data_IF_350725904482
#
_entry.id   IF_350725904482
#
_cell.length_a   1.000
_cell.length_b   1.000
_cell.length_c   1.000
_cell.angle_alpha   90.00
_cell.angle_beta   90.00
_cell.angle_gamma   90.00
#
_symmetry.space_group_name_H-M   'P 1'
#
loop_
_entity.id
_entity.type
_entity.pdbx_description
1 polymer ?
#
# COMPACT_ATOMS: atom_id res chain seq x y z
N UNK A 1 10.75 -22.59 -64.88
CA UNK A 1 9.48 -22.88 -64.30
C UNK A 1 9.14 -22.93 -62.54
N UNK A 2 8.89 -21.97 -62.10
CA UNK A 2 8.14 -21.93 -60.88
C UNK A 2 7.39 -23.25 -60.35
N UNK A 3 7.62 -24.03 -59.25
CA UNK A 3 7.24 -24.74 -58.96
C UNK A 3 6.23 -23.61 -57.40
N UNK A 4 5.13 -23.47 -57.39
CA UNK A 4 4.26 -23.31 -56.31
C UNK A 4 3.12 -22.88 -56.54
N UNK A 5 1.76 -23.38 -55.85
CA UNK A 5 0.86 -22.29 -56.19
C UNK A 5 0.85 -21.23 -56.02
N UNK A 6 0.16 -20.43 -57.36
CA UNK A 6 -0.20 -18.80 -57.03
C UNK A 6 -1.12 -18.30 -56.70
N UNK A 7 -2.05 -19.23 -55.60
CA UNK A 7 -3.07 -18.34 -54.95
C UNK A 7 -2.17 -18.85 -53.49
N UNK A 8 -2.07 -17.66 -52.73
CA UNK A 8 -1.78 -18.32 -51.61
C UNK A 8 -3.14 -18.78 -50.73
N UNK A 9 -3.07 -19.86 -49.99
CA UNK A 9 -3.68 -20.85 -49.31
C UNK A 9 -4.49 -20.22 -48.53
N UNK A 10 -5.85 -20.43 -48.37
CA UNK A 10 -6.99 -19.51 -47.36
C UNK A 10 -6.66 -19.82 -45.85
N UNK A 11 -6.13 -18.55 -45.37
CA UNK A 11 -4.97 -18.69 -43.95
C UNK A 11 -5.35 -17.12 -43.24
N UNK A 12 -5.55 -17.53 -41.78
CA UNK A 12 -5.45 -16.23 -40.92
C UNK A 12 -4.94 -16.87 -39.55
N UNK A 13 -4.23 -15.68 -39.45
CA UNK A 13 -2.54 -15.74 -38.51
C UNK A 13 -2.90 -14.38 -37.65
N UNK A 14 -2.09 -14.75 -36.35
CA UNK A 14 -1.36 -14.34 -35.63
C UNK A 14 -0.08 -13.24 -35.89
N UNK A 15 0.35 -12.15 -36.51
CA UNK A 15 2.13 -11.86 -36.71
C UNK A 15 3.04 -11.31 -35.73
N UNK A 16 2.18 -10.89 -34.57
CA UNK A 16 3.06 -10.25 -33.42
C UNK A 16 1.85 -9.68 -32.85
N UNK A 17 2.40 -9.63 -31.33
CA UNK A 17 1.76 -9.50 -29.96
C UNK A 17 3.23 -8.24 -29.53
N UNK A 18 2.58 -7.49 -29.15
CA UNK A 18 3.20 -6.28 -28.90
C UNK A 18 2.52 -5.52 -27.48
N UNK A 19 3.57 -6.28 -26.50
CA UNK A 19 2.77 -6.08 -25.12
C UNK A 19 4.16 -5.03 -24.63
N UNK A 20 3.73 -4.02 -23.25
CA UNK A 20 4.61 -3.11 -22.65
C UNK A 20 5.65 -3.94 -21.64
N UNK A 21 6.99 -3.54 -21.76
CA UNK A 21 7.97 -4.54 -21.17
C UNK A 21 7.62 -4.66 -19.14
N UNK A 22 6.64 -4.37 -18.77
CA UNK A 22 5.74 -4.55 -17.55
C UNK A 22 4.84 -4.21 -17.39
N UNK A 23 3.71 -4.67 -16.15
CA UNK A 23 2.51 -4.32 -16.32
C UNK A 23 2.23 -4.09 -14.71
N UNK A 24 1.54 -3.37 -14.05
CA UNK A 24 1.18 -3.49 -12.90
C UNK A 24 0.31 -4.43 -12.12
N UNK A 25 0.29 -4.94 -11.12
CA UNK A 25 -0.67 -6.14 -11.04
C UNK A 25 -2.21 -4.65 -10.17
N UNK A 26 -3.25 -5.33 -10.60
CA UNK A 26 -4.36 -4.38 -10.17
C UNK A 26 -4.22 -3.53 -11.39
N UNK A 27 -3.72 -2.87 -12.41
CA UNK A 27 -3.92 -1.67 -13.24
C UNK A 27 -4.37 -2.55 -14.32
N UNK A 28 -5.17 -1.36 -15.14
CA UNK A 28 -5.69 -2.04 -16.63
C UNK A 28 -4.07 -2.11 -17.68
N UNK A 29 -3.71 -2.85 -18.32
CA UNK A 29 -2.94 -2.80 -19.04
C UNK A 29 -3.15 -3.60 -21.02
N UNK A 30 -2.96 -2.85 -21.78
CA UNK A 30 -3.41 -2.98 -23.07
C UNK A 30 -2.31 -3.55 -23.67
N UNK A 31 -2.15 -4.43 -24.38
CA UNK A 31 -1.18 -5.02 -25.62
C UNK A 31 -2.24 -5.47 -27.04
N UNK A 32 -1.18 -4.82 -28.21
CA UNK A 32 -1.11 -4.67 -29.49
C UNK A 32 -1.34 -6.00 -30.08
N UNK A 33 -1.68 -6.54 -30.77
CA UNK A 33 -1.88 -8.14 -31.22
C UNK A 33 -2.53 -7.74 -33.07
N UNK A 34 -1.16 -7.67 -33.91
CA UNK A 34 -1.30 -7.67 -35.14
C UNK A 34 -1.79 -9.00 -35.75
N UNK A 35 -2.02 -9.03 -36.78
CA UNK A 35 -2.91 -10.08 -37.31
C UNK A 35 -3.42 -9.83 -38.98
N UNK A 36 -3.36 -10.66 -39.47
CA UNK A 36 -3.53 -10.98 -41.43
C UNK A 36 -4.38 -11.97 -41.44
N UNK A 37 -5.08 -11.82 -42.62
CA UNK A 37 -5.46 -13.01 -43.35
C UNK A 37 -5.63 -13.24 -45.27
N UNK A 38 -5.74 -14.36 -45.73
CA UNK A 38 -5.68 -14.34 -46.95
C UNK A 38 -7.42 -15.08 -47.37
N UNK A 39 -7.88 -15.73 -46.81
CA UNK A 39 -9.05 -15.95 -46.67
C UNK A 39 -10.80 -14.91 -47.45
N UNK A 40 -10.77 -15.23 -48.53
CA UNK A 40 -11.91 -14.18 -49.37
C UNK A 40 -13.36 -14.51 -48.67
N UNK A 41 -13.85 -13.21 -48.65
CA UNK A 41 -15.38 -13.05 -47.55
C UNK A 41 -15.19 -13.06 -46.38
N UNK A 42 -14.14 -13.35 -45.62
CA UNK A 42 -13.63 -13.41 -44.41
C UNK A 42 -14.89 -12.56 -43.18
N UNK A 43 -15.41 -13.10 -42.61
CA UNK A 43 -16.28 -12.41 -41.66
C UNK A 43 -15.74 -11.96 -40.07
N UNK A 44 -16.32 -11.39 -39.51
CA UNK A 44 -16.22 -10.83 -38.30
C UNK A 44 -15.27 -11.76 -37.32
N UNK A 45 -14.72 -12.43 -36.63
CA UNK A 45 -13.82 -13.20 -35.57
C UNK A 45 -14.05 -12.62 -34.55
N UNK A 46 -13.07 -13.66 -33.39
CA UNK A 46 -12.97 -13.25 -32.45
C UNK A 46 -11.60 -13.72 -31.58
N UNK A 47 -10.96 -12.39 -31.34
CA UNK A 47 -9.59 -12.61 -30.69
C UNK A 47 -9.59 -12.62 -29.18
N UNK A 48 -9.03 -13.73 -28.55
CA UNK A 48 -9.52 -14.16 -27.17
C UNK A 48 -8.38 -14.09 -26.80
N UNK A 49 -7.93 -13.79 -25.12
CA UNK A 49 -7.00 -13.45 -24.47
C UNK A 49 -6.93 -14.81 -23.43
N UNK A 50 -5.78 -15.69 -22.84
CA UNK A 50 -6.09 -16.54 -21.99
C UNK A 50 -4.92 -16.08 -21.21
N UNK A 51 -4.83 -16.49 -19.94
CA UNK A 51 -3.74 -16.92 -18.37
C UNK A 51 -4.04 -18.12 -17.78
N UNK A 52 -3.55 -19.01 -18.02
CA UNK A 52 -3.09 -20.12 -17.08
C UNK A 52 -4.86 -20.84 -17.75
N UNK A 53 -5.14 -20.68 -18.98
CA UNK A 53 -6.03 -21.63 -19.82
C UNK A 53 -7.37 -21.50 -19.51
N UNK A 54 -7.37 -19.82 -18.73
CA UNK A 54 -8.81 -19.36 -18.74
C UNK A 54 -8.78 -18.08 -19.37
N UNK A 55 -9.85 -17.78 -20.55
CA UNK A 55 -10.48 -16.59 -20.71
C UNK A 55 -10.51 -15.36 -19.81
N UNK A 56 -9.57 -14.30 -19.97
CA UNK A 56 -9.50 -13.40 -19.37
C UNK A 56 -10.23 -12.22 -20.20
N UNK A 57 -9.69 -11.76 -21.22
CA UNK A 57 -10.43 -10.67 -22.10
C UNK A 57 -10.94 -11.16 -23.73
N UNK A 58 -11.28 -10.60 -24.27
CA UNK A 58 -11.50 -10.59 -25.83
C UNK A 58 -11.87 -9.79 -26.69
N UNK A 59 -12.03 -9.35 -28.15
CA UNK A 59 -12.38 -8.28 -29.08
C UNK A 59 -12.82 -8.59 -30.27
N UNK A 60 -14.10 -8.70 -30.41
CA UNK A 60 -14.48 -8.77 -31.75
C UNK A 60 -13.74 -7.68 -32.63
N UNK A 61 -12.95 -8.87 -33.69
CA UNK A 61 -12.30 -8.29 -35.11
C UNK A 61 -12.54 -8.67 -36.10
N UNK A 62 -12.64 -7.25 -37.11
CA UNK A 62 -13.15 -7.04 -38.21
C UNK A 62 -12.01 -7.36 -38.95
N UNK A 63 -12.13 -8.24 -40.54
CA UNK A 63 -11.12 -8.55 -41.39
C UNK A 63 -10.25 -7.43 -42.02
N UNK A 64 -9.72 -7.31 -42.07
CA UNK A 64 -8.64 -5.96 -43.17
C UNK A 64 -8.82 -6.21 -44.50
N UNK A 65 -8.36 -5.78 -45.48
CA UNK A 65 -8.30 -5.96 -46.46
C UNK A 65 -7.80 -7.19 -46.82
N UNK A 66 -7.75 -8.26 -47.65
CA UNK A 66 -7.18 -9.55 -48.12
C UNK A 66 -5.35 -9.61 -48.31
N UNK A 67 -5.02 -10.25 -47.21
CA UNK A 67 -3.55 -9.96 -47.51
C UNK A 67 -2.73 -8.65 -46.56
N UNK A 68 -3.51 -7.42 -46.31
CA UNK A 68 -3.58 -6.43 -45.24
C UNK A 68 -3.36 -7.12 -43.42
N UNK A 69 -2.44 -6.13 -43.14
CA UNK A 69 -2.27 -6.28 -41.72
C UNK A 69 -3.70 -5.29 -40.99
N UNK A 70 -3.61 -5.52 -39.46
CA UNK A 70 -4.60 -4.99 -38.83
C UNK A 70 -4.42 -5.10 -37.21
N UNK A 71 -4.24 -4.55 -36.51
CA UNK A 71 -3.96 -4.76 -35.17
C UNK A 71 -4.89 -4.02 -34.27
N UNK A 72 -5.46 -5.25 -33.40
CA UNK A 72 -6.63 -4.89 -32.03
C UNK A 72 -5.44 -5.03 -30.70
N UNK A 73 -6.29 -4.25 -29.89
CA UNK A 73 -5.92 -3.90 -28.52
C UNK A 73 -6.55 -4.85 -27.83
N UNK A 74 -6.14 -5.92 -26.66
CA UNK A 74 -6.38 -6.44 -25.87
C UNK A 74 -6.52 -5.50 -24.22
N UNK A 75 -7.03 -5.21 -23.57
CA UNK A 75 -6.92 -4.58 -22.82
C UNK A 75 -7.50 -5.74 -20.80
N UNK A 76 -6.94 -6.00 -20.33
CA UNK A 76 -6.76 -7.01 -19.00
C UNK A 76 -6.23 -6.34 -17.52
N UNK A 77 -6.88 -6.77 -16.68
CA UNK A 77 -5.93 -6.36 -15.44
C UNK A 77 -5.43 -7.47 -14.93
N UNK A 78 -4.44 -8.01 -14.71
CA UNK A 78 -3.58 -8.34 -14.36
C UNK A 78 -3.71 -8.89 -12.99
N UNK A 79 -3.82 -10.31 -12.66
CA UNK A 79 -3.85 -10.30 -10.66
C UNK A 79 -2.85 -10.82 -10.07
N UNK A 80 -1.71 -11.70 -11.10
CA UNK A 80 -0.97 -12.61 -10.48
C UNK A 80 0.84 -11.72 -11.30
N UNK A 81 1.41 -11.83 -10.03
CA UNK A 81 3.02 -11.22 -9.74
C UNK A 81 4.24 -11.98 -10.72
N UNK A 82 4.89 -11.12 -11.01
CA UNK A 82 6.03 -11.58 -11.79
C UNK A 82 6.07 -11.88 -13.23
N UNK A 83 6.78 -13.21 -13.68
CA UNK A 83 6.72 -13.60 -15.19
C UNK A 83 5.36 -14.08 -15.02
N UNK A 84 4.53 -13.19 -15.88
CA UNK A 84 2.94 -14.66 -16.44
C UNK A 84 2.96 -14.69 -17.86
N UNK A 85 3.15 -15.71 -18.09
CA UNK A 85 2.42 -15.89 -19.84
C UNK A 85 1.14 -16.24 -19.89
N UNK A 86 1.05 -15.20 -21.13
CA UNK A 86 -0.36 -15.53 -21.65
C UNK A 86 -0.59 -15.89 -23.46
N UNK A 87 -1.24 -16.11 -23.77
CA UNK A 87 -2.03 -16.93 -24.80
C UNK A 87 -2.95 -15.89 -25.91
N UNK A 88 -2.88 -15.75 -26.71
CA UNK A 88 -3.80 -15.03 -27.66
C UNK A 88 -4.34 -15.93 -28.48
N UNK A 89 -5.00 -16.30 -28.71
CA UNK A 89 -6.01 -16.87 -29.84
C UNK A 89 -6.98 -16.12 -30.75
N UNK A 90 -6.93 -16.60 -32.38
CA UNK A 90 -7.97 -16.08 -33.03
C UNK A 90 -8.41 -16.87 -32.91
N UNK A 91 -9.89 -17.11 -33.04
CA UNK A 91 -10.95 -18.30 -33.10
C UNK A 91 -10.79 -18.37 -34.85
N UNK A 92 -10.51 -19.62 -34.74
CA UNK A 92 -10.61 -20.59 -36.22
C UNK A 92 -11.78 -20.20 -37.02
N UNK A 93 -11.26 -19.68 -38.39
CA UNK A 93 -12.39 -19.54 -39.45
C UNK A 93 -13.09 -20.53 -40.23
N UNK A 94 -13.90 -21.52 -40.72
CA UNK A 94 -14.34 -22.12 -42.17
C UNK A 94 -13.44 -21.96 -42.78
N UNK A 95 -12.84 -23.23 -43.47
CA UNK A 95 -12.05 -23.41 -45.02
C UNK A 95 -10.16 -22.61 -44.44
N UNK A 96 -10.21 -22.52 -43.15
CA UNK A 96 -8.57 -22.24 -43.23
C UNK A 96 -7.94 -23.45 -43.11
N UNK A 97 -6.84 -23.15 -43.98
CA UNK A 97 -5.63 -24.63 -43.84
C UNK A 97 -4.51 -24.26 -42.86
N UNK A 98 -4.31 -23.90 -41.82
CA UNK A 98 -3.59 -24.30 -40.71
C UNK A 98 -4.56 -23.15 -39.52
N UNK A 99 -4.49 -23.80 -38.56
CA UNK A 99 -4.70 -23.53 -36.62
C UNK A 99 -3.83 -22.82 -35.82
N UNK A 100 -2.71 -23.95 -36.11
CA UNK A 100 -1.85 -23.83 -35.18
C UNK A 100 -0.89 -22.02 -34.94
N UNK A 101 -1.04 -21.57 -36.24
CA UNK A 101 -0.55 -20.35 -36.55
C UNK A 101 -1.57 -19.07 -35.93
N UNK A 102 -3.18 -19.50 -35.35
CA UNK A 102 -4.19 -18.36 -34.74
C UNK A 102 -3.50 -18.35 -33.40
N UNK A 103 -2.80 -19.24 -32.79
CA UNK A 103 -1.95 -19.00 -31.45
C UNK A 103 -1.15 -18.32 -31.32
N UNK A 104 -0.48 -17.14 -30.45
CA UNK A 104 0.68 -16.92 -29.97
C UNK A 104 0.56 -16.51 -28.49
N UNK A 105 1.92 -16.92 -27.41
CA UNK A 105 2.26 -16.98 -26.39
C UNK A 105 3.01 -15.38 -26.51
N UNK A 106 2.59 -14.84 -25.11
CA UNK A 106 3.90 -13.54 -24.71
C UNK A 106 3.97 -13.74 -23.47
N UNK A 107 5.08 -13.12 -22.86
CA UNK A 107 4.94 -12.92 -21.31
C UNK A 107 5.17 -11.55 -20.81
N UNK A 108 4.68 -11.18 -19.82
CA UNK A 108 4.39 -10.20 -19.27
C UNK A 108 5.03 -10.33 -17.68
N UNK A 109 6.28 -9.34 -17.39
CA UNK A 109 6.24 -8.90 -15.94
C UNK A 109 5.10 -7.81 -15.08
N UNK A 110 4.61 -8.83 -14.65
CA UNK A 110 3.81 -7.88 -13.17
C UNK A 110 4.42 -7.35 -12.20
N UNK A 111 4.23 -6.25 -11.86
CA UNK A 111 5.21 -5.58 -11.18
C UNK A 111 4.35 -5.62 -9.89
N UNK A 112 4.68 -5.30 -8.91
CA UNK A 112 3.44 -4.75 -7.40
C UNK A 112 3.60 -3.49 -7.96
N UNK A 113 2.00 -2.80 -7.49
CA UNK A 113 1.29 -1.38 -7.53
C UNK A 113 2.77 -1.08 -6.42
N UNK A 114 3.43 0.34 -6.37
CA UNK A 114 3.64 1.36 -5.42
C UNK A 114 2.75 1.98 -4.56
N UNK A 115 2.75 1.74 -3.16
CA UNK A 115 1.85 2.46 -2.09
C UNK A 115 1.99 3.81 -2.38
N UNK A 116 1.25 4.65 -2.81
CA UNK A 116 0.78 5.90 -2.80
C UNK A 116 1.19 6.55 -0.85
N UNK A 117 2.04 6.94 0.00
CA UNK A 117 2.58 7.60 0.91
C UNK A 117 2.83 9.43 0.54
N UNK A 118 1.65 10.09 0.82
CA UNK A 118 1.46 11.70 0.72
C UNK A 118 2.07 11.82 2.47
N UNK A 119 3.27 12.75 2.41
CA UNK A 119 3.99 13.19 3.64
C UNK A 119 3.29 14.80 3.99
N UNK A 120 2.58 15.15 4.45
CA UNK A 120 2.28 16.78 4.74
C UNK A 120 2.87 16.87 5.86
N UNK A 121 3.55 17.93 5.62
CA UNK A 121 4.30 18.98 6.32
C UNK A 121 4.00 20.31 6.45
N UNK A 122 4.10 20.96 7.86
CA UNK A 122 4.12 22.51 8.02
C UNK A 122 5.46 23.38 7.73
N UNK A 123 6.29 22.42 7.87
CA UNK A 123 7.88 23.13 7.78
C UNK A 123 8.67 21.77 7.38
N UNK A 124 10.09 22.03 7.22
CA UNK A 124 10.81 20.88 7.10
C UNK A 124 11.55 20.99 8.27
N UNK A 125 11.52 19.11 8.80
CA UNK A 125 12.38 19.08 9.55
C UNK A 125 12.76 17.81 9.98
N UNK A 126 13.98 17.36 11.06
CA UNK A 126 13.90 15.77 10.98
C UNK A 126 13.20 15.03 10.74
N UNK A 127 11.86 15.18 11.38
CA UNK A 127 11.24 13.97 11.44
C UNK A 127 10.39 13.49 9.94
N UNK A 128 10.02 14.59 9.16
CA UNK A 128 9.93 14.50 7.62
C UNK A 128 11.58 14.26 7.29
N UNK A 129 12.56 14.26 7.30
CA UNK A 129 13.83 13.73 6.91
C UNK A 129 13.39 12.44 6.66
N UNK A 130 13.35 11.65 8.32
CA UNK A 130 13.15 10.34 8.61
C UNK A 130 11.88 9.90 7.65
N UNK A 131 11.04 10.33 7.51
CA UNK A 131 10.30 9.73 6.78
C UNK A 131 10.45 9.49 5.31
N UNK A 132 10.55 10.21 4.84
CA UNK A 132 11.69 10.16 3.41
C UNK A 132 12.72 9.45 2.88
N UNK A 133 13.58 9.28 4.33
CA UNK A 133 14.11 8.42 4.16
C UNK A 133 13.39 6.53 4.13
N UNK A 134 12.74 6.64 5.04
CA UNK A 134 12.15 5.76 5.40
C UNK A 134 11.14 4.81 4.35
N UNK A 135 10.29 5.78 3.61
CA UNK A 135 9.98 5.23 2.57
C UNK A 135 10.73 5.11 1.10
N UNK A 136 11.76 6.41 1.20
CA UNK A 136 12.87 6.04 -0.08
C UNK A 136 13.54 5.09 -0.56
N UNK A 137 13.86 3.91 1.00
CA UNK A 137 14.55 2.94 1.02
C UNK A 137 14.02 1.93 0.84
N UNK A 138 12.76 1.85 -0.04
CA UNK A 138 11.44 1.02 0.03
C UNK A 138 11.17 1.01 -1.40
N UNK A 139 11.20 0.23 -1.96
CA UNK A 139 10.68 -0.01 -3.72
C UNK A 139 9.25 -0.14 -3.80
N UNK A 140 8.50 -0.44 -2.69
CA UNK A 140 7.06 -0.33 -2.35
C UNK A 140 6.03 0.62 -2.37
N UNK A 141 6.83 1.77 -2.25
CA UNK A 141 6.56 3.26 -1.91
C UNK A 141 6.73 3.85 -2.82
N UNK A 142 5.86 4.51 -2.96
CA UNK A 142 5.84 6.35 -3.71
C UNK A 142 5.61 7.21 -3.30
N UNK A 143 6.83 8.48 -2.32
CA UNK A 143 6.66 8.85 -1.19
C UNK A 143 6.34 10.07 -2.45
N UNK A 144 5.39 11.03 -1.48
CA UNK A 144 5.38 12.53 -1.99
C UNK A 144 5.36 13.42 -0.71
N UNK A 145 6.28 14.54 -0.44
CA UNK A 145 5.95 15.54 0.10
C UNK A 145 5.63 16.43 -0.11
N UNK A 146 4.69 17.08 0.36
CA UNK A 146 3.82 18.70 0.50
C UNK A 146 4.34 19.29 1.37
N UNK A 147 4.56 20.69 1.70
CA UNK A 147 4.86 21.13 2.74
C UNK A 147 3.60 22.95 2.42
N UNK A 148 3.47 22.75 3.65
CA UNK A 148 2.58 24.13 3.46
C UNK A 148 2.86 25.81 3.98
N UNK A 149 4.40 25.48 3.78
CA UNK A 149 4.73 27.04 4.42
C UNK A 149 5.33 27.93 2.92
N UNK A 150 4.80 29.21 2.98
CA UNK A 150 4.45 30.20 2.61
C UNK A 150 5.98 30.15 1.78
N UNK A 151 6.77 30.30 1.94
CA UNK A 151 8.26 30.41 1.24
C UNK A 151 8.75 29.44 0.05
N UNK A 152 7.54 28.66 -0.31
CA UNK A 152 7.65 28.01 -1.72
C UNK A 152 5.97 28.54 -2.03
N UNK A 153 5.96 29.00 -3.65
CA UNK A 153 4.64 28.30 -4.33
C UNK A 153 4.38 27.60 -4.62
N UNK A 154 4.42 26.32 -3.66
CA UNK A 154 3.54 25.16 -3.86
C UNK A 154 2.39 25.45 -4.21
N UNK A 155 1.68 24.68 -4.90
CA UNK A 155 0.24 24.79 -5.30
C UNK A 155 -0.54 24.10 -4.31
N UNK A 156 -1.60 24.85 -4.21
CA UNK A 156 -2.30 24.03 -2.80
C UNK A 156 -2.72 22.48 -2.85
N UNK A 157 -2.33 21.89 -1.45
CA UNK A 157 -2.99 20.63 -1.82
C UNK A 157 -4.45 20.07 -1.92
N UNK A 158 -4.68 20.36 -3.08
CA UNK A 158 -6.12 19.50 -4.00
C UNK A 158 -6.70 18.36 -3.09
N UNK A 159 -7.89 18.12 -3.27
CA UNK A 159 -8.44 17.00 -2.36
C UNK A 159 -8.05 15.64 -3.70
N UNK A 160 -7.65 15.95 -4.94
CA UNK A 160 -7.70 15.13 -6.17
C UNK A 160 -6.35 14.10 -5.78
N UNK A 161 -5.20 15.50 -4.86
CA UNK A 161 -3.73 14.95 -4.82
C UNK A 161 -3.93 14.07 -3.77
N UNK A 162 -5.12 13.77 -2.55
CA UNK A 162 -4.97 12.96 -1.56
C UNK A 162 -5.76 11.72 -2.04
N UNK A 163 -6.70 11.73 -2.69
CA UNK A 163 -8.03 10.79 -3.84
C UNK A 163 -6.35 10.04 -3.80
N UNK A 164 -7.31 8.34 -3.85
CA UNK A 164 -5.91 7.14 -4.28
C UNK A 164 -4.73 6.74 -3.31
N UNK A 165 -4.69 8.10 -2.77
CA UNK A 165 -3.24 7.68 -1.06
C UNK A 165 -3.94 6.32 -0.54
N UNK A 166 -2.37 5.72 -0.27
CA UNK A 166 -2.79 4.77 0.30
C UNK A 166 -2.72 5.16 1.84
N UNK A 167 -1.26 5.91 2.36
CA UNK A 167 -1.16 6.49 3.69
C UNK A 167 -0.94 8.01 3.81
N UNK A 168 -1.75 8.21 4.62
CA UNK A 168 -0.95 10.22 4.89
C UNK A 168 -0.41 9.82 6.21
N UNK A 169 0.78 10.81 5.77
CA UNK A 169 1.06 11.17 7.27
C UNK A 169 1.12 12.65 7.64
N UNK A 170 1.06 13.10 8.30
CA UNK A 170 0.55 14.38 8.41
C UNK A 170 1.66 14.91 9.87
N UNK A 171 2.53 15.52 9.67
CA UNK A 171 3.28 16.14 10.67
C UNK A 171 3.09 17.35 10.95
N UNK A 172 2.07 18.10 12.02
CA UNK A 172 1.90 19.16 12.06
C UNK A 172 1.32 19.59 14.06
N UNK A 173 3.04 19.66 14.13
CA UNK A 173 3.30 20.13 15.24
C UNK A 173 2.99 21.44 15.99
N UNK A 174 2.75 22.27 15.14
CA UNK A 174 2.52 24.11 15.57
C UNK A 174 1.42 24.15 14.86
N UNK A 175 0.73 23.24 14.14
CA UNK A 175 -1.44 22.98 14.12
C UNK A 175 -1.65 24.49 13.07
N UNK A 176 -1.24 24.39 11.76
CA UNK A 176 -1.96 25.36 11.34
C UNK A 176 -1.91 24.77 9.75
N UNK A 177 -1.34 24.08 9.19
CA UNK A 177 -0.71 23.79 8.21
C UNK A 177 -1.84 23.21 6.49
N UNK A 178 -3.50 22.73 7.48
CA UNK A 178 -4.06 22.72 6.27
C UNK A 178 -4.96 23.82 6.67
N UNK A 179 -5.75 23.77 5.49
CA UNK A 179 -7.48 24.43 5.34
C UNK A 179 -8.25 23.35 5.77
N UNK A 180 -9.44 24.12 6.06
CA UNK A 180 -10.73 22.68 6.94
C UNK A 180 -11.11 21.95 5.56
N UNK A 181 -11.27 23.04 4.63
CA UNK A 181 -11.45 21.91 3.21
C UNK A 181 -10.70 20.87 2.91
N UNK A 182 -9.09 21.12 2.98
CA UNK A 182 -8.13 20.02 2.55
C UNK A 182 -8.09 18.70 4.28
N UNK A 183 -8.44 19.23 5.05
CA UNK A 183 -8.36 18.37 6.61
C UNK A 183 -9.99 17.41 6.02
N UNK A 184 -10.67 18.01 5.76
CA UNK A 184 -12.39 17.29 5.04
C UNK A 184 -12.05 16.34 4.21
N UNK A 185 -10.67 16.40 2.82
CA UNK A 185 -10.51 15.78 2.47
C UNK A 185 -9.73 14.44 2.75
N UNK A 186 -8.91 14.85 3.71
CA UNK A 186 -7.94 13.55 4.41
C UNK A 186 -8.73 12.84 5.13
N UNK A 187 -9.95 13.66 5.72
CA UNK A 187 -10.69 12.69 6.59
C UNK A 187 -11.76 11.70 5.56
N UNK A 188 -12.61 11.97 4.38
CA UNK A 188 -12.80 10.98 3.45
C UNK A 188 -12.04 10.46 2.82
N UNK A 189 -10.47 10.14 2.61
CA UNK A 189 -9.42 9.24 2.35
C UNK A 189 -9.41 8.32 3.01
N UNK A 190 -9.56 8.85 4.55
CA UNK A 190 -9.68 7.91 5.60
C UNK A 190 -10.53 6.73 5.84
N UNK A 191 -11.76 7.75 5.75
CA UNK A 191 -13.55 7.51 5.66
C UNK A 191 -13.09 5.52 4.31
N UNK A 192 -12.65 6.17 3.47
CA UNK A 192 -12.33 5.10 1.96
C UNK A 192 -11.42 4.00 2.35
N UNK A 193 -10.60 3.96 3.48
CA UNK A 193 -10.12 3.00 3.70
C UNK A 193 -8.26 3.52 3.83
N UNK A 194 -7.60 4.63 3.57
CA UNK A 194 -6.63 5.09 3.86
C UNK A 194 -6.03 4.76 5.19
N UNK A 195 -4.72 5.08 4.87
CA UNK A 195 -4.38 4.50 6.75
C UNK A 195 -4.01 6.47 6.86
N UNK A 196 -3.63 6.65 8.00
CA UNK A 196 -3.46 7.98 8.70
C UNK A 196 -2.52 7.90 10.16
N UNK A 197 -1.43 8.16 9.64
CA UNK A 197 -0.64 8.64 11.16
C UNK A 197 -0.37 10.08 11.18
N UNK A 198 -1.24 10.94 12.04
CA UNK A 198 -1.03 11.76 12.14
C UNK A 198 -0.30 12.83 13.68
N UNK A 199 0.48 13.31 13.67
CA UNK A 199 1.25 14.09 14.64
C UNK A 199 0.53 15.59 14.79
N UNK A 200 -0.73 15.36 16.08
CA UNK A 200 -1.07 16.55 15.81
C UNK A 200 -0.48 17.91 16.54
N UNK A 201 -1.01 18.99 15.84
CA UNK A 201 -0.78 20.20 16.65
C UNK A 201 -1.51 21.01 17.82
N UNK A 202 -1.52 22.03 17.94
CA UNK A 202 -2.41 22.73 19.25
C UNK A 202 -3.42 22.92 18.84
N UNK A 203 -3.77 23.12 17.81
CA UNK A 203 -4.51 24.07 16.66
C UNK A 203 -6.05 23.28 16.46
N UNK A 204 -7.35 23.59 16.05
CA UNK A 204 -8.17 22.99 16.12
C UNK A 204 -8.33 22.30 14.35
N UNK A 205 -8.58 21.30 14.53
CA UNK A 205 -8.96 20.30 13.60
C UNK A 205 -10.66 20.05 13.20
N UNK A 206 -10.89 20.25 11.46
CA UNK A 206 -12.10 19.67 11.36
C UNK A 206 -12.97 19.27 12.10
N UNK A 207 -14.44 19.33 12.09
CA UNK A 207 -15.48 18.43 12.85
C UNK A 207 -14.74 17.44 12.29
N UNK A 208 -15.30 17.07 10.96
CA UNK A 208 -15.10 16.08 10.27
C UNK A 208 -13.82 14.96 10.35
N UNK A 209 -12.28 15.96 10.54
CA UNK A 209 -11.25 14.88 10.98
C UNK A 209 -11.84 14.69 12.23
N UNK A 210 -11.96 15.70 13.04
CA UNK A 210 -11.98 15.35 14.89
C UNK A 210 -12.85 14.36 15.10
N UNK A 211 -13.71 13.70 13.74
CA UNK A 211 -14.89 12.48 14.42
C UNK A 211 -13.93 10.94 13.91
N UNK A 212 -12.82 11.06 13.19
CA UNK A 212 -12.06 9.72 12.34
C UNK A 212 -10.91 9.85 13.79
N UNK A 213 -10.64 10.76 14.34
CA UNK A 213 -9.40 10.33 15.50
C UNK A 213 -9.33 9.76 15.94
N UNK A 214 -8.41 8.76 16.47
CA UNK A 214 -8.67 7.72 18.29
C UNK A 214 -8.89 8.83 19.10
N UNK A 215 -8.38 9.97 19.31
CA UNK A 215 -8.23 10.59 20.35
C UNK A 215 -9.41 12.37 20.49
N UNK A 216 -9.15 12.13 21.57
CA UNK A 216 -9.90 13.87 21.78
C UNK A 216 -8.52 14.92 21.78
N UNK A 217 -8.63 16.63 21.05
CA UNK A 217 -7.18 17.07 21.00
C UNK A 217 -7.92 18.08 21.81
N UNK A 218 -8.78 18.42 22.82
CA UNK A 218 -8.97 19.54 23.44
C UNK A 218 -8.42 19.54 24.43
N UNK A 219 -7.60 21.03 24.31
CA UNK A 219 -6.44 21.49 25.80
C UNK A 219 -5.23 20.58 25.44
N UNK A 220 -4.61 19.77 24.54
CA UNK A 220 -3.54 19.73 24.12
C UNK A 220 -2.48 20.92 23.76
N UNK A 221 -1.61 20.77 24.44
CA UNK A 221 -0.66 21.50 24.33
C UNK A 221 0.85 21.01 23.78
N UNK A 222 1.55 21.63 22.99
CA UNK A 222 2.86 21.35 22.64
C UNK A 222 4.15 21.77 23.52
N UNK A 223 4.73 20.73 24.30
CA UNK A 223 5.68 21.20 25.08
C UNK A 223 6.79 20.56 24.61
N UNK A 224 8.04 21.86 24.21
CA UNK A 224 9.23 21.12 23.54
C UNK A 224 9.92 20.69 25.17
N UNK A 225 11.00 19.21 24.97
CA UNK A 225 11.56 19.07 25.62
C UNK A 225 12.00 17.77 25.66
N UNK A 226 12.38 17.12 26.54
CA UNK A 226 13.39 15.42 26.78
C UNK A 226 12.16 14.72 27.80
N UNK A 227 10.99 13.95 26.72
CA UNK A 227 10.39 12.67 26.95
C UNK A 227 10.96 11.61 26.94
N UNK A 228 10.67 11.12 28.07
CA UNK A 228 10.83 9.19 27.91
C UNK A 228 9.63 8.59 27.67
N UNK A 229 9.41 7.74 26.91
CA UNK A 229 8.38 6.85 26.51
C UNK A 229 8.26 4.85 26.74
N UNK A 230 7.33 4.86 27.04
CA UNK A 230 7.11 3.63 27.55
C UNK A 230 6.06 3.01 26.88
N UNK A 231 6.18 1.44 26.39
CA UNK A 231 5.28 0.69 25.89
C UNK A 231 3.83 0.57 26.73
N UNK A 232 2.50 0.48 26.03
CA UNK A 232 1.41 0.65 26.75
C UNK A 232 1.31 -1.36 27.46
N UNK A 233 1.04 -1.43 28.23
CA UNK A 233 0.93 -2.96 28.77
C UNK A 233 -0.62 -3.64 28.23
N UNK A 234 -0.95 -4.62 27.60
CA UNK A 234 -0.26 -5.40 27.39
C UNK A 234 0.42 -5.80 25.99
N UNK A 235 1.78 -5.85 26.12
CA UNK A 235 2.47 -5.64 24.96
C UNK A 235 2.16 -6.20 23.35
N UNK A 236 0.58 -7.42 23.71
CA UNK A 236 0.34 -8.09 22.36
C UNK A 236 -0.92 -7.60 21.91
N UNK A 237 -1.35 -7.11 22.58
CA UNK A 237 -2.88 -6.99 22.68
C UNK A 237 -3.05 -6.14 21.33
N UNK A 238 -2.17 -5.51 20.46
CA UNK A 238 -2.80 -4.51 19.19
C UNK A 238 -1.42 -5.33 18.05
N UNK A 239 -1.81 -5.23 16.76
CA UNK A 239 -1.00 -5.82 15.51
C UNK A 239 0.31 -5.18 15.82
N UNK A 240 0.08 -3.90 16.08
CA UNK A 240 1.37 -3.22 16.49
C UNK A 240 2.24 -3.49 16.96
N UNK A 241 1.98 -3.85 17.92
CA UNK A 241 2.88 -4.30 19.05
C UNK A 241 3.06 -5.90 19.23
N UNK A 242 2.34 -6.36 18.15
CA UNK A 242 3.06 -8.22 18.11
C UNK A 242 2.65 -8.51 17.06
N UNK A 243 3.32 -7.64 15.82
CA UNK A 243 3.48 -8.04 13.85
C UNK A 243 4.39 -9.11 13.74
N UNK A 244 5.61 -8.85 14.58
CA UNK A 244 7.30 -9.44 14.31
C UNK A 244 7.90 -10.76 15.30
N UNK A 245 7.82 -11.94 14.51
CA UNK A 245 8.48 -12.65 15.64
C UNK A 245 10.05 -12.24 16.05
N UNK A 246 10.25 -11.48 15.62
CA UNK A 246 11.52 -11.17 15.40
C UNK A 246 11.34 -9.66 16.66
N UNK A 247 10.64 -10.09 17.40
CA UNK A 247 10.02 -8.98 18.58
C UNK A 247 10.79 -9.28 19.73
N UNK A 248 11.29 -10.32 19.84
CA UNK A 248 12.57 -10.77 21.22
C UNK A 248 13.22 -8.89 21.47
N UNK A 249 13.22 -8.08 20.52
CA UNK A 249 13.87 -6.76 20.22
C UNK A 249 13.17 -5.44 21.22
N UNK A 250 11.84 -6.20 21.51
CA UNK A 250 11.53 -5.34 22.47
C UNK A 250 11.96 -4.89 23.68
N UNK A 251 12.67 -6.06 24.41
CA UNK A 251 13.68 -5.63 25.54
C UNK A 251 14.85 -4.92 25.40
N UNK A 252 14.79 -3.76 24.08
CA UNK A 252 15.61 -2.82 23.92
C UNK A 252 14.64 -1.56 23.81
N UNK A 253 13.31 -1.36 23.60
CA UNK A 253 12.30 -0.73 24.19
C UNK A 253 12.67 0.73 25.15
N UNK A 254 13.38 -0.24 26.13
CA UNK A 254 14.35 1.23 27.49
C UNK A 254 15.79 1.28 26.89
N UNK A 255 16.25 1.19 26.04
CA UNK A 255 17.22 2.43 24.96
C UNK A 255 17.05 2.98 23.73
N UNK A 256 15.52 3.25 23.91
CA UNK A 256 14.64 4.14 22.88
C UNK A 256 15.23 5.78 23.28
N UNK A 257 15.93 6.52 22.83
CA UNK A 257 16.05 7.80 23.00
C UNK A 257 14.43 8.42 23.62
N UNK A 258 14.83 9.50 24.12
CA UNK A 258 14.01 10.65 24.62
C UNK A 258 13.52 11.32 23.40
N UNK A 259 12.21 11.37 23.27
CA UNK A 259 11.32 12.49 21.90
C UNK A 259 12.25 13.86 22.95
N UNK A 260 11.78 14.69 21.82
CA UNK A 260 12.26 16.08 21.58
C UNK A 260 10.74 17.27 21.93
N UNK A 261 10.20 16.78 22.02
CA UNK A 261 8.56 17.27 22.26
C UNK A 261 7.67 16.72 22.47
N UNK A 262 6.44 16.95 22.69
CA UNK A 262 5.62 16.59 23.48
C UNK A 262 3.96 16.87 23.28
N UNK A 263 2.91 16.52 22.50
CA UNK A 263 1.97 17.10 22.70
C UNK A 263 0.80 16.41 23.87
N UNK A 264 0.91 17.33 25.28
CA UNK A 264 -0.11 16.92 25.92
C UNK A 264 -1.12 17.14 26.36
N UNK A 265 -1.64 15.94 26.76
CA UNK A 265 -3.00 16.15 27.00
C UNK A 265 -4.02 15.07 26.02
N UNK A 266 -3.73 14.34 25.45
CA UNK A 266 -4.39 13.47 24.16
C UNK A 266 -5.45 12.56 25.36
N UNK A 267 -6.86 12.61 24.29
CA UNK A 267 -7.53 11.54 25.83
C UNK A 267 -8.10 10.37 24.73
N UNK A 268 -8.03 9.34 24.78
CA UNK A 268 -7.96 8.12 24.16
C UNK A 268 -9.77 8.09 23.85
N UNK A 269 -10.14 7.72 23.09
CA UNK A 269 -11.86 7.52 22.97
C UNK A 269 -12.11 6.51 23.28
N UNK A 270 -13.53 5.82 23.47
CA UNK A 270 -13.67 4.39 23.58
C UNK A 270 -12.99 3.69 22.02
N UNK A 271 -12.69 2.61 22.86
CA UNK A 271 -12.46 1.50 21.18
C UNK A 271 -10.82 1.71 20.76
N UNK A 272 -10.52 3.46 21.25
CA UNK A 272 -8.83 3.49 20.96
C UNK A 272 -8.32 2.45 21.55
N UNK A 273 -6.66 2.40 21.16
CA UNK A 273 -5.71 1.47 21.85
C UNK A 273 -4.22 2.03 22.20
N UNK A 274 -4.41 2.36 23.32
CA UNK A 274 -2.81 3.33 23.42
C UNK A 274 -1.99 2.40 23.43
N UNK A 275 -0.75 2.25 22.55
CA UNK A 275 0.34 1.89 22.23
C UNK A 275 1.78 2.38 23.02
N UNK A 276 1.88 3.74 23.41
CA UNK A 276 2.82 4.11 24.29
C UNK A 276 2.50 5.09 24.90
N UNK A 277 2.96 4.91 26.04
CA UNK A 277 2.98 6.01 26.84
C UNK A 277 3.99 7.06 27.46
N UNK A 278 3.94 8.14 28.00
CA UNK A 278 4.99 8.77 28.82
C UNK A 278 4.10 9.54 29.73
N UNK A 279 4.83 10.20 30.87
CA UNK A 279 4.86 10.47 32.67
C UNK A 279 3.17 11.71 32.08
N UNK A 280 3.33 12.51 30.57
CA UNK A 280 2.38 13.15 30.40
C UNK A 280 0.82 12.93 30.32
N UNK A 281 1.13 11.35 30.11
CA UNK A 281 0.16 10.19 29.50
C UNK A 281 0.00 9.88 28.10
N UNK A 282 -0.83 9.85 27.11
CA UNK A 282 -0.59 8.62 26.15
C UNK A 282 0.13 9.63 25.13
N UNK A 283 0.75 8.85 24.30
CA UNK A 283 1.91 9.18 23.36
C UNK A 283 1.40 8.85 22.01
N UNK A 284 1.12 7.23 21.62
CA UNK A 284 0.59 6.80 20.79
C UNK A 284 -0.66 5.83 21.11
N UNK A 285 -1.63 6.31 20.00
CA UNK A 285 -2.99 5.88 20.08
C UNK A 285 -3.57 5.62 19.02
N UNK A 286 -3.99 4.47 18.66
CA UNK A 286 -4.39 3.71 17.60
C UNK A 286 -5.94 3.44 17.78
N UNK A 287 -6.57 3.77 16.26
CA UNK A 287 -7.43 2.93 16.08
C UNK A 287 -8.38 3.33 14.72
N UNK A 288 -9.55 3.32 14.32
CA UNK A 288 -10.21 2.77 12.91
C UNK A 288 -11.17 4.55 13.10
N UNK A 289 -10.81 4.72 11.37
CA UNK A 289 -11.91 5.80 10.73
C UNK A 289 -12.55 5.08 10.00
N UNK A 290 -13.54 4.11 10.43
CA UNK A 290 -14.64 3.58 9.02
C UNK A 290 -13.86 2.64 8.78
N UNK A 291 -13.47 2.72 7.13
CA UNK A 291 -12.51 1.68 6.62
C UNK A 291 -11.41 1.52 6.77
N UNK A 292 -10.55 2.85 6.96
CA UNK A 292 -9.47 3.56 7.58
C UNK A 292 -8.85 3.22 8.69
N UNK A 293 -7.50 3.37 8.58
CA UNK A 293 -6.97 3.12 10.02
C UNK A 293 -6.61 4.19 10.40
N UNK A 294 -6.04 4.96 11.87
CA UNK A 294 -5.53 6.27 12.12
C UNK A 294 -4.59 5.71 13.48
N UNK A 295 -3.32 6.27 13.26
CA UNK A 295 -2.38 6.37 14.28
C UNK A 295 -2.49 7.82 14.91
N UNK A 296 -2.68 8.16 15.98
CA UNK A 296 -2.05 9.62 16.46
C UNK A 296 -0.84 9.26 17.30
N UNK A 297 0.43 10.20 17.25
CA UNK A 297 1.31 9.98 17.66
C UNK A 297 1.54 11.66 18.35
N UNK A 298 1.67 11.79 19.54
CA UNK A 298 1.93 13.00 20.33
C UNK A 298 3.07 13.27 20.57
N UNK A 299 4.49 12.67 19.56
CA UNK A 299 5.58 13.02 20.03
C UNK A 299 6.71 13.76 18.81
N UNK A 300 7.44 14.55 19.03
CA UNK A 300 8.85 15.07 17.77
C UNK A 300 10.28 14.50 18.15
N UNK A 301 11.48 14.50 17.68
CA UNK A 301 12.17 13.87 17.66
C UNK A 301 12.24 12.61 17.79
N UNK A 302 11.72 11.86 17.00
CA UNK A 302 11.95 10.07 17.32
C UNK A 302 12.32 9.76 15.46
N UNK A 303 12.71 10.69 15.26
CA UNK A 303 13.90 10.22 13.92
C UNK A 303 15.60 9.90 14.47
N UNK A 304 15.48 10.37 15.68
CA UNK A 304 16.39 9.76 16.44
C UNK A 304 16.53 8.28 16.77
N UNK A 305 15.20 7.43 17.18
CA UNK A 305 15.35 6.28 17.23
C UNK A 305 15.82 5.21 16.49
N UNK A 306 15.88 5.84 14.81
CA UNK A 306 16.59 4.94 14.06
C UNK A 306 18.12 4.91 13.74
N UNK A 307 18.58 6.70 13.63
CA UNK A 307 19.86 7.10 13.75
C UNK A 307 20.73 6.76 14.71
N UNK A 308 20.50 7.04 15.54
CA UNK A 308 21.24 6.90 16.45
C UNK A 308 21.56 5.64 17.47
N UNK A 309 20.79 4.32 17.65
CA UNK A 309 20.94 3.14 17.80
C UNK A 309 22.02 2.58 16.43
N UNK A 310 21.27 3.02 15.13
CA UNK A 310 22.35 2.74 13.84
C UNK A 310 23.79 3.25 14.13
N UNK A 311 24.11 4.41 14.66
CA UNK A 311 25.16 5.14 14.93
C UNK A 311 26.00 4.47 16.20
N UNK A 312 25.50 3.46 16.67
CA UNK A 312 25.83 2.64 17.99
C UNK A 312 26.25 1.12 17.33
N UNK A 313 26.02 0.72 16.00
CA UNK A 313 25.85 -1.02 15.45
C UNK A 313 24.76 -1.57 15.92
N UNK A 314 23.71 -0.54 16.83
CA UNK A 314 22.18 -1.70 16.51
C UNK A 314 21.33 -1.73 15.33
N UNK A 315 21.72 -3.20 14.90
CA UNK A 315 21.31 -3.07 13.01
C UNK A 315 19.54 -3.45 13.36
N UNK A 316 18.54 -3.06 13.93
CA UNK A 316 17.22 -3.29 14.07
C UNK A 316 16.64 -2.49 15.41
N UNK A 317 16.85 -1.03 15.26
CA UNK A 317 16.36 -0.51 16.14
C UNK A 317 14.73 -0.86 16.56
N UNK A 318 14.58 -0.64 17.91
CA UNK A 318 13.29 -0.87 18.30
C UNK A 318 12.54 0.04 17.92
N UNK A 319 12.60 1.17 18.21
CA UNK A 319 11.61 2.67 17.39
C UNK A 319 11.73 2.09 15.93
N UNK A 320 12.61 2.30 15.19
CA UNK A 320 12.56 1.64 13.58
C UNK A 320 11.53 0.69 13.61
N UNK A 321 11.36 -0.65 14.75
CA UNK A 321 10.28 -1.85 14.45
C UNK A 321 9.64 -1.02 14.72
N UNK A 322 9.12 -0.48 15.64
CA UNK A 322 7.54 0.21 15.79
C UNK A 322 6.98 0.72 14.45
N UNK A 323 7.74 1.60 13.76
CA UNK A 323 7.71 2.26 12.82
C UNK A 323 7.09 1.31 11.56
N UNK A 324 7.99 0.73 11.05
CA UNK A 324 7.45 -0.49 10.06
C UNK A 324 5.63 -1.24 10.65
N UNK A 325 5.96 -1.72 11.88
CA UNK A 325 4.82 -2.47 12.16
C UNK A 325 3.31 -1.38 12.15
N UNK A 326 3.91 -0.17 12.82
CA UNK A 326 2.63 0.84 12.55
C UNK A 326 2.32 1.41 11.25
N UNK A 327 3.31 1.49 9.86
CA UNK A 327 2.89 1.40 8.74
C UNK A 327 2.23 0.68 8.36
N UNK A 328 2.49 -1.02 8.14
CA UNK A 328 2.10 -2.13 7.86
C UNK A 328 0.81 -2.09 8.64
N UNK A 329 0.47 -1.67 9.89
CA UNK A 329 -0.78 -2.11 9.94
C UNK A 329 -1.71 -0.79 9.35
N UNK A 330 -1.20 0.52 9.23
CA UNK A 330 -1.96 1.83 8.75
C UNK A 330 -2.32 1.37 7.45
N UNK A 331 -1.66 0.73 6.46
CA UNK A 331 -1.61 0.31 4.94
C UNK A 331 -2.75 -1.12 4.80
N UNK A 332 -2.55 -1.82 5.67
CA UNK A 332 -3.52 -2.74 5.70
C UNK A 332 -5.07 -3.14 5.06
N UNK A 333 -5.16 -3.72 4.26
CA UNK A 333 -6.93 -3.85 4.13
C UNK A 333 -7.35 -5.25 4.67
N UNK A 334 -6.63 -6.03 5.01
CA UNK A 334 -6.95 -6.93 5.56
C UNK A 334 -7.89 -6.61 6.94
N UNK A 335 -9.06 -7.40 6.97
CA UNK A 335 -9.73 -7.54 8.34
C UNK A 335 -8.34 -8.25 9.35
N UNK A 336 -8.35 -7.32 10.63
CA UNK A 336 -7.26 -7.52 11.60
C UNK A 336 -7.96 -9.10 11.80
N UNK A 337 -6.75 -10.29 11.55
CA UNK A 337 -6.90 -11.48 12.08
C UNK A 337 -7.46 -11.77 13.18
N UNK A 338 -8.96 -11.86 13.71
CA UNK A 338 -9.50 -12.41 14.36
C UNK A 338 -9.11 -13.27 15.22
N UNK A 339 -7.95 -14.35 15.22
CA UNK A 339 -7.25 -15.20 15.48
C UNK A 339 -5.92 -15.17 15.57
N UNK A 340 -5.16 -15.24 16.12
CA UNK A 340 -3.60 -15.30 15.83
C UNK A 340 -3.03 -16.50 16.68
N UNK A 341 -2.63 -17.07 15.99
CA UNK A 341 -1.90 -18.80 16.94
C UNK A 341 -0.22 -18.29 17.13
N UNK A 342 0.64 -17.87 18.28
CA UNK A 342 1.82 -17.49 18.18
C UNK A 342 2.77 -18.87 19.25
N UNK A 343 4.01 -19.44 18.74
CA UNK A 343 4.55 -20.35 19.46
C UNK A 343 5.37 -19.90 20.40
N UNK A 344 5.49 -19.99 21.54
CA UNK A 344 7.01 -19.62 22.73
C UNK A 344 7.97 -19.33 21.88
N UNK A 345 8.64 -19.48 21.02
CA UNK A 345 10.27 -20.56 20.34
C UNK A 345 9.99 -20.19 18.98
N UNK A 346 11.15 -19.89 18.12
CA UNK A 346 10.31 -20.25 16.23
C UNK A 346 11.08 -21.40 16.48
N UNK A 347 11.62 -22.41 17.43
CA UNK A 347 12.25 -23.54 17.01
C UNK A 347 12.08 -24.47 18.46
N UNK A 348 11.83 -26.36 18.20
CA UNK A 348 11.62 -26.84 19.24
C UNK A 348 12.17 -28.18 19.02
N UNK A 349 12.88 -28.64 19.94
CA UNK A 349 13.61 -29.77 19.58
C UNK A 349 12.10 -31.24 19.58
N UNK A 350 12.35 -32.75 18.99
CA UNK A 350 11.71 -33.34 18.73
C UNK A 350 11.03 -34.31 20.28
N UNK A 351 9.80 -33.66 20.89
CA UNK A 351 9.23 -34.30 22.21
C UNK A 351 9.38 -33.02 23.17
N UNK A 352 9.89 -31.99 22.84
CA UNK A 352 9.83 -30.89 23.36
C UNK A 352 8.28 -30.58 23.31
N UNK A 353 7.67 -29.92 24.66
CA UNK A 353 6.39 -29.41 24.79
C UNK A 353 6.12 -27.99 23.93
N UNK A 354 5.74 -27.62 23.18
CA UNK A 354 4.90 -26.85 22.30
C UNK A 354 3.95 -25.57 23.45
N UNK A 355 4.28 -24.18 23.94
CA UNK A 355 3.68 -23.96 24.48
C UNK A 355 2.75 -22.96 22.85
N UNK A 356 1.82 -22.78 22.69
CA UNK A 356 1.32 -22.33 21.87
C UNK A 356 -0.13 -21.41 22.72
N UNK A 357 0.31 -19.89 22.08
CA UNK A 357 -0.73 -19.08 22.91
C UNK A 357 -1.73 -18.39 21.70
N UNK A 358 -2.47 -18.38 22.13
CA UNK A 358 -3.85 -18.41 21.14
C UNK A 358 -4.72 -16.80 21.40
N UNK A 359 -4.41 -15.80 20.77
CA UNK A 359 -5.33 -14.48 20.54
C UNK A 359 -6.22 -14.28 20.14
N UNK A 360 -7.45 -13.79 20.92
CA UNK A 360 -8.69 -14.03 19.65
C UNK A 360 -8.79 -12.24 19.78
N UNK A 361 -8.63 -11.71 18.77
CA UNK A 361 -9.49 -9.76 18.95
C UNK A 361 -11.17 -10.13 18.31
N UNK A 362 -11.58 -8.87 18.62
CA UNK A 362 -12.97 -8.63 17.86
C UNK A 362 -12.55 -7.61 16.78
N UNK A 363 -13.38 -7.42 15.70
CA UNK A 363 -13.33 -6.52 14.53
C UNK A 363 -12.68 -5.29 14.65
N UNK A 364 -12.76 -4.72 16.14
CA UNK A 364 -11.82 -3.35 16.53
C UNK A 364 -10.69 -4.13 17.05
N UNK A 365 -10.34 -5.16 16.82
CA UNK A 365 -8.64 -5.62 17.66
C UNK A 365 -8.51 -5.17 19.25
N UNK A 366 -9.61 -5.79 19.42
CA UNK A 366 -9.84 -5.82 21.02
C UNK A 366 -10.09 -7.15 21.37
N UNK A 367 -8.83 -7.29 22.44
CA UNK A 367 -8.78 -8.99 23.06
C UNK A 367 -10.60 -9.22 23.33
N UNK A 368 -10.72 -10.58 23.15
CA UNK A 368 -11.99 -11.38 23.38
C UNK A 368 -11.87 -11.83 24.60
N UNK A 369 -11.93 -11.35 25.86
CA UNK A 369 -11.45 -12.39 27.65
C UNK A 369 -12.71 -13.35 26.86
N UNK A 370 -12.42 -14.68 27.23
CA UNK A 370 -13.62 -16.04 27.78
C UNK A 370 -13.26 -16.22 28.90
#
# INVERSE_FOLDING_TARGET
VGVGNPHPEPDARIVGVAAPPYAVEGEPVSVTVTWEHTIPGMRASTMRLFHQGREITRAIVLPPETGARADVDLTFTPSARGMQAYTVELEGVPGESRTENNRRMFSLDVVKAKKRALIIAGTPSADVGFWNRFFGAREDYDPVIWYATPFRRVAPLSPDSIAGTDLIVWLDPAGNTLPPVTQDAVARAVEEGCGLLCVPGTNSVSPRLREILPVELTGTRFEPGQFEVRLAAPLFAHPISGMDPGFAEWSSWESVPPLLGLVSGLRPRQGATVLVTGDAGPVAVAGHGKKGRVLVFGGTGYWRWDILPRGMGIGNPAGTAFWKAAIRWLISREASQMVRVQTGRPFYRLGEPVRVDIFVSDEASKPVDN
#
